data_IF_636683962290
#
_entry.id   IF_636683962290
#
_cell.length_a   1.000
_cell.length_b   1.000
_cell.length_c   1.000
_cell.angle_alpha   90.00
_cell.angle_beta   90.00
_cell.angle_gamma   90.00
#
_symmetry.space_group_name_H-M   'P 1'
#
loop_
_entity.id
_entity.type
_entity.pdbx_description
1 polymer ?
#
# COMPACT_ATOMS: atom_id res chain seq x y z
N UNK A 1 1.63 -1.17 12.93
CA UNK A 1 1.22 -0.22 11.67
C UNK A 1 0.75 -1.65 10.78
N UNK A 2 -0.27 -1.15 9.79
CA UNK A 2 -0.94 -1.91 9.47
C UNK A 2 -0.44 -2.85 7.59
N UNK A 3 -0.56 -3.50 7.15
CA UNK A 3 -0.61 -4.02 5.56
C UNK A 3 -1.30 -4.18 5.26
N UNK A 4 -1.55 -3.41 3.46
CA UNK A 4 -2.62 -3.76 2.59
C UNK A 4 -1.81 -4.88 1.66
N UNK A 5 -2.80 -5.68 1.28
CA UNK A 5 -2.05 -6.53 -0.01
C UNK A 5 -2.78 -6.49 -1.53
N UNK A 6 -2.03 -6.24 -2.22
CA UNK A 6 -2.53 -6.49 -3.86
C UNK A 6 -3.55 -7.64 -4.03
N UNK A 7 -4.67 -7.65 -4.67
CA UNK A 7 -5.60 -9.06 -4.93
C UNK A 7 -4.87 -9.12 -6.01
N UNK A 8 -4.17 -8.79 -7.19
CA UNK A 8 -4.04 -9.04 -8.24
C UNK A 8 -2.52 -9.69 -8.25
N UNK A 9 -1.69 -8.94 -7.55
CA UNK A 9 -0.09 -9.59 -8.04
C UNK A 9 0.23 -9.58 -6.83
N UNK A 10 -0.44 -9.33 -5.64
CA UNK A 10 0.21 -10.16 -3.99
C UNK A 10 1.34 -9.22 -3.29
N UNK A 11 1.70 -7.86 -3.87
CA UNK A 11 2.13 -7.14 -3.59
C UNK A 11 1.68 -6.30 -1.79
N UNK A 12 2.42 -6.28 -1.05
CA UNK A 12 2.27 -5.80 0.08
C UNK A 12 2.41 -4.38 0.15
N UNK A 13 1.88 -3.13 0.86
CA UNK A 13 2.13 -1.96 1.03
C UNK A 13 2.16 -2.16 3.05
N UNK A 14 3.18 -1.95 3.13
CA UNK A 14 3.40 -1.77 4.50
C UNK A 14 3.64 -0.43 4.97
N UNK A 15 2.55 0.53 6.12
CA UNK A 15 2.22 1.50 6.58
C UNK A 15 4.27 2.05 7.44
N UNK A 16 4.07 0.92 7.66
CA UNK A 16 5.53 1.35 8.34
C UNK A 16 6.82 1.79 7.77
N UNK A 17 6.58 1.05 6.37
CA UNK A 17 7.89 1.53 5.28
C UNK A 17 7.63 2.08 4.37
N UNK A 18 6.39 2.65 3.85
CA UNK A 18 5.83 3.77 3.24
C UNK A 18 6.13 3.19 1.62
N UNK A 19 6.36 4.14 0.62
CA UNK A 19 6.98 3.79 -0.69
C UNK A 19 7.49 4.86 -0.97
N UNK A 20 8.37 5.18 -0.63
CA UNK A 20 9.28 6.42 -0.81
C UNK A 20 9.55 6.67 -2.26
N UNK A 21 9.79 5.38 -2.93
CA UNK A 21 9.62 5.57 -4.55
C UNK A 21 8.57 6.27 -5.41
N UNK A 22 7.39 6.57 -4.94
CA UNK A 22 6.66 6.64 -5.18
C UNK A 22 6.10 8.39 -4.16
N UNK A 23 6.73 8.80 -3.48
CA UNK A 23 6.95 9.77 -2.97
C UNK A 23 5.73 9.63 -1.30
N UNK A 24 5.49 8.09 -1.22
CA UNK A 24 5.06 8.51 0.21
C UNK A 24 5.99 7.36 1.12
N UNK A 25 6.13 8.80 2.24
CA UNK A 25 7.34 8.33 3.41
C UNK A 25 6.60 7.08 4.19
N UNK A 26 7.93 6.80 4.84
CA UNK A 26 7.88 5.77 5.95
C UNK A 26 6.42 5.95 7.38
N UNK A 27 5.84 5.50 7.62
CA UNK A 27 4.77 5.58 8.54
C UNK A 27 3.61 6.55 7.85
N UNK A 28 3.08 6.53 6.55
CA UNK A 28 2.21 7.02 6.53
C UNK A 28 0.62 5.81 6.28
N UNK A 29 0.27 6.37 7.34
CA UNK A 29 -1.18 5.44 6.77
C UNK A 29 -1.91 5.11 5.54
N UNK A 30 -2.44 4.35 5.49
CA UNK A 30 -2.63 3.59 4.27
C UNK A 30 -3.83 5.26 3.83
N UNK A 31 -5.26 5.87 4.54
CA UNK A 31 -5.68 6.46 4.36
C UNK A 31 -5.49 8.05 3.45
N UNK A 32 -3.99 8.43 4.08
CA UNK A 32 -3.51 9.41 4.09
C UNK A 32 -2.27 9.36 2.24
N UNK A 33 -2.44 7.84 1.91
CA UNK A 33 -2.09 7.73 0.63
C UNK A 33 -3.06 7.87 -0.80
N UNK A 34 -2.68 8.60 -1.80
CA UNK A 34 -3.64 9.06 -2.65
C UNK A 34 -4.67 8.30 -3.42
N UNK A 35 -5.78 8.94 -3.28
CA UNK A 35 -7.00 8.10 -4.34
C UNK A 35 -6.09 7.59 -5.83
N UNK A 36 -5.46 8.39 -6.03
CA UNK A 36 -4.88 8.17 -7.85
C UNK A 36 -3.67 7.19 -8.03
N UNK A 37 -3.43 7.08 -6.83
CA UNK A 37 -2.19 5.78 -6.23
C UNK A 37 -2.36 4.63 -6.87
N UNK A 38 -1.27 3.68 -7.36
CA UNK A 38 -1.72 2.34 -8.04
C UNK A 38 -0.66 1.42 -7.53
N UNK A 39 -0.96 0.15 -7.73
CA UNK A 39 0.06 -0.58 -7.29
C UNK A 39 1.01 -0.84 -8.35
N UNK A 40 2.32 -0.43 -7.67
CA UNK A 40 3.53 -0.23 -8.46
C UNK A 40 4.05 -1.72 -9.43
N UNK A 41 3.52 -2.64 -9.06
CA UNK A 41 4.05 -3.74 -9.09
C UNK A 41 2.94 -4.48 -10.87
N UNK A 42 1.59 -4.00 -10.28
CA UNK A 42 0.55 -4.59 -11.43
C UNK A 42 0.03 -3.03 -11.93
N UNK A 43 -0.18 -1.94 -11.46
CA UNK A 43 -0.91 -1.12 -11.92
C UNK A 43 -2.41 -1.26 -11.75
N UNK A 44 -3.15 -2.18 -10.95
CA UNK A 44 -4.01 -1.31 -10.19
C UNK A 44 -4.30 -0.85 -9.39
N UNK A 45 -5.48 -0.41 -9.38
CA UNK A 45 -6.19 1.10 -8.66
C UNK A 45 -5.63 0.55 -6.81
N UNK A 46 -5.76 1.52 -6.42
CA UNK A 46 -5.68 2.12 -4.93
C UNK A 46 -6.60 0.82 -3.89
N UNK A 47 -8.35 0.91 -4.36
CA UNK A 47 -8.93 0.26 -4.14
C UNK A 47 -9.24 -1.21 -3.94
N UNK A 48 -7.91 -1.52 -4.66
CA UNK A 48 -8.25 -3.14 -5.26
C UNK A 48 -7.00 -4.06 -3.63
N UNK A 49 -6.05 -3.36 -3.18
CA UNK A 49 -5.86 -3.18 -2.09
C UNK A 49 -6.64 -3.62 -0.63
N UNK A 50 -6.40 -5.05 0.08
CA UNK A 50 -7.30 -4.70 1.00
C UNK A 50 -6.57 -5.12 2.22
N UNK A 51 -6.83 -4.50 3.80
CA UNK A 51 -6.58 -4.98 4.93
C UNK A 51 -6.36 -6.45 5.04
N UNK A 52 -4.62 -6.40 5.41
CA UNK A 52 -4.37 -8.14 5.91
C UNK A 52 -4.76 -8.55 7.02
N UNK A 53 -4.00 -7.71 7.43
CA UNK A 53 -3.60 -7.25 8.93
C UNK A 53 -2.05 -6.63 9.40
N UNK A 54 -2.01 -6.71 11.08
CA UNK A 54 -0.57 -5.69 11.26
C UNK A 54 0.69 -6.63 10.73
N UNK A 55 1.39 -5.74 10.34
CA UNK A 55 2.86 -6.64 10.43
C UNK A 55 3.58 -7.07 11.50
N UNK A 56 3.31 -8.48 11.77
CA UNK A 56 3.36 -9.28 12.65
C UNK A 56 5.21 -9.42 13.24
#
# INVERSE_FOLDING_TARGET
>A
MKCYQCLVCGWIYDEQLGWPQEGIAAGTPWRDVPENWSCPDCGISKACLLYTSDAA
#
